data_IF_032930609079
#
_entry.id   IF_032930609079
#
_cell.length_a   1.000
_cell.length_b   1.000
_cell.length_c   1.000
_cell.angle_alpha   90.00
_cell.angle_beta   90.00
_cell.angle_gamma   90.00
#
_symmetry.space_group_name_H-M   'P 1'
#
loop_
_entity.id
_entity.type
_entity.pdbx_description
1 polymer ?
#
# COMPACT_ATOMS: atom_id res chain seq x y z
N UNK A 1 -8.82 -7.47 -8.07
CA UNK A 1 -7.49 -8.23 -7.44
C UNK A 1 -8.26 -6.97 -5.90
N UNK A 2 -7.83 -7.37 -4.82
CA UNK A 2 -8.32 -6.36 -3.59
C UNK A 2 -7.84 -5.03 -4.02
N UNK A 3 -7.07 -4.22 -4.93
CA UNK A 3 -6.47 -3.13 -4.76
C UNK A 3 -6.58 -2.39 -6.28
N UNK A 4 -7.54 -3.56 -7.61
CA UNK A 4 -7.12 -3.09 -8.70
C UNK A 4 -6.20 -2.68 -9.21
N UNK A 5 -4.84 -3.10 -9.56
CA UNK A 5 -3.62 -3.09 -9.68
C UNK A 5 -3.10 -2.12 -9.13
N UNK A 6 -3.54 -1.79 -8.05
CA UNK A 6 -2.63 0.09 -7.51
C UNK A 6 -3.21 0.79 -8.54
N UNK A 7 -3.87 0.91 -9.18
CA UNK A 7 -5.00 2.27 -10.00
C UNK A 7 -4.82 3.50 -8.88
N UNK A 8 -4.62 4.57 -9.74
CA UNK A 8 -3.99 6.01 -8.75
C UNK A 8 -5.53 6.62 -8.34
N UNK A 9 -6.44 5.99 -8.69
CA UNK A 9 -8.11 6.07 -8.40
C UNK A 9 -8.26 5.86 -6.73
N UNK A 10 -7.90 4.47 -6.57
CA UNK A 10 -7.36 3.79 -5.46
C UNK A 10 -6.35 4.97 -4.67
N UNK A 11 -5.42 5.80 -4.80
CA UNK A 11 -4.42 6.07 -4.41
C UNK A 11 -5.25 6.90 -2.86
N UNK A 12 -4.84 6.76 -1.60
CA UNK A 12 -4.87 6.80 -0.39
C UNK A 12 -3.88 8.39 -0.15
N UNK A 13 -2.65 8.05 -0.53
CA UNK A 13 -1.59 8.89 -0.29
C UNK A 13 -0.44 8.63 -0.66
N UNK A 14 1.01 9.25 -0.16
CA UNK A 14 2.14 8.80 -0.46
C UNK A 14 2.88 9.16 0.80
N UNK A 15 3.50 8.23 1.53
CA UNK A 15 4.53 7.97 2.35
C UNK A 15 6.29 8.28 2.19
N UNK A 16 6.70 8.51 3.33
CA UNK A 16 8.24 7.92 3.02
C UNK A 16 8.56 6.75 2.74
N UNK A 17 7.56 5.58 2.58
CA UNK A 17 7.48 4.57 2.26
C UNK A 17 7.07 3.36 0.88
N UNK A 18 6.79 5.03 0.58
CA UNK A 18 5.52 5.05 -0.89
C UNK A 18 4.01 5.38 -0.74
N UNK A 19 3.49 5.19 -1.97
CA UNK A 19 1.82 5.29 -2.59
C UNK A 19 1.19 4.22 -1.00
N UNK A 20 0.55 4.31 -0.50
CA UNK A 20 -1.07 4.12 -0.43
C UNK A 20 -1.96 3.93 -0.83
N UNK A 21 -2.57 3.17 -0.59
CA UNK A 21 -4.06 2.49 -2.25
C UNK A 21 -4.76 1.94 -1.16
N UNK A 22 -5.96 2.59 -1.89
CA UNK A 22 -7.69 1.44 -0.97
C UNK A 22 -7.77 0.55 -1.46
N UNK A 23 -8.26 -0.71 -1.33
CA UNK A 23 -8.46 -2.11 -1.32
C UNK A 23 -9.79 -2.48 -0.88
N UNK A 24 -10.03 -3.66 -1.05
CA UNK A 24 -11.38 -4.42 -0.56
C UNK A 24 -11.27 -6.38 -0.88
N UNK A 25 -11.40 -6.37 0.28
CA UNK A 25 -11.36 -7.86 0.28
C UNK A 25 -12.46 -8.64 0.24
N UNK A 26 -12.76 -10.18 -0.53
CA UNK A 26 -13.72 -10.38 -0.65
C UNK A 26 -14.44 -10.61 0.79
N UNK A 27 -15.69 -10.32 0.88
CA UNK A 27 -16.84 -9.61 1.68
C UNK A 27 -17.06 -8.55 1.88
N UNK A 28 -16.04 -7.61 1.02
CA UNK A 28 -16.25 -6.29 1.17
C UNK A 28 -15.53 -5.25 2.30
N UNK A 29 -14.89 -6.29 2.99
CA UNK A 29 -13.99 -4.82 3.85
C UNK A 29 -13.38 -4.23 3.27
N UNK A 30 -12.93 -3.01 3.93
CA UNK A 30 -12.13 -1.75 2.99
C UNK A 30 -10.77 -2.52 3.67
N UNK A 31 -9.98 -2.21 2.87
CA UNK A 31 -7.93 -2.46 3.63
C UNK A 31 -7.24 -1.04 2.93
N UNK A 32 -6.34 -0.76 3.69
CA UNK A 32 -5.31 -0.07 3.18
C UNK A 32 -3.77 -0.65 2.71
N UNK A 33 -3.66 -0.83 1.30
CA UNK A 33 -2.09 -1.82 0.95
C UNK A 33 -1.10 -0.37 0.67
N UNK A 34 -0.15 -0.58 1.26
CA UNK A 34 1.07 0.61 1.14
C UNK A 34 2.00 -0.09 0.44
N UNK A 35 2.19 0.20 -0.93
CA UNK A 35 3.23 -0.30 -2.25
C UNK A 35 4.67 0.43 -1.48
N UNK A 36 5.71 -0.26 -1.77
CA UNK A 36 7.15 -0.62 -1.16
C UNK A 36 7.68 0.28 -2.52
N UNK A 37 8.10 1.72 -2.59
CA UNK A 37 8.66 1.55 -3.87
C UNK A 37 10.41 1.22 -3.67
N UNK A 38 10.77 0.71 -4.63
CA UNK A 38 12.38 -0.34 -4.56
C UNK A 38 13.25 1.17 -4.06
N UNK A 39 13.49 2.00 -3.89
CA UNK A 39 14.14 3.49 -4.00
C UNK A 39 14.21 3.67 -1.90
N UNK A 40 13.34 2.88 -1.31
CA UNK A 40 13.60 3.03 -0.20
C UNK A 40 14.32 1.98 0.34
N UNK A 41 15.75 1.58 0.42
CA UNK A 41 16.40 1.05 0.68
C UNK A 41 16.51 0.59 2.44
N UNK A 42 15.57 1.58 2.97
CA UNK A 42 15.88 2.13 4.97
C UNK A 42 14.33 1.17 4.94
N UNK A 43 13.51 0.96 3.88
CA UNK A 43 11.79 0.68 4.17
C UNK A 43 11.81 -0.80 4.92
N UNK A 44 12.98 -1.63 4.29
CA UNK A 44 11.98 -2.89 4.40
C UNK A 44 12.54 -3.76 5.53
N UNK A 45 13.11 -2.90 6.47
CA UNK A 45 13.69 -2.78 7.80
C UNK A 45 12.43 -2.19 8.82
N UNK A 46 12.14 -1.12 8.67
CA UNK A 46 11.42 -0.46 9.32
C UNK A 46 9.32 -1.17 9.13
N UNK A 47 9.50 -1.82 7.91
CA UNK A 47 8.47 -2.46 7.53
C UNK A 47 8.47 -3.47 8.57
N UNK A 48 9.16 -4.53 8.91
CA UNK A 48 8.95 -5.53 9.94
C UNK A 48 9.13 -4.77 11.18
N UNK A 49 8.08 -4.70 11.66
CA UNK A 49 8.20 -4.03 13.28
C UNK A 49 6.68 -4.39 13.27
N UNK A 50 6.82 -5.50 14.38
CA UNK A 50 5.91 -6.47 15.22
C UNK A 50 4.31 -7.09 15.11
#
# INVERSE_FOLDING_TARGET
>A
MATDDFSDANKLGRGGYGPVYKGKLQGGQEIAVKRLSSVSSQGLQEFKNE
#
